data_IF_946649904263
#
_entry.id   IF_946649904263
#
_cell.length_a   1.000
_cell.length_b   1.000
_cell.length_c   1.000
_cell.angle_alpha   90.00
_cell.angle_beta   90.00
_cell.angle_gamma   90.00
#
_symmetry.space_group_name_H-M   'P 1'
#
loop_
_entity.id
_entity.type
_entity.pdbx_description
1 polymer ?
#
# COMPACT_ATOMS: atom_id res chain seq x y z
N UNK A 1 -9.39 -7.54 15.46
CA UNK A 1 -10.44 -6.18 15.22
C UNK A 1 -9.09 -5.61 14.69
N UNK A 2 -8.89 -5.21 13.90
CA UNK A 2 -7.98 -4.35 13.52
C UNK A 2 -7.85 -2.67 14.38
N UNK A 3 -7.35 -2.15 14.81
CA UNK A 3 -6.91 -0.60 15.00
C UNK A 3 -8.17 0.41 14.27
N UNK A 4 -8.21 0.00 12.74
CA UNK A 4 -8.66 1.03 12.11
C UNK A 4 -9.94 0.17 12.26
N UNK A 5 -10.47 -0.27 12.27
CA UNK A 5 -11.69 -0.70 12.44
C UNK A 5 -12.87 -0.04 13.27
N UNK A 6 -11.99 0.65 14.34
CA UNK A 6 -12.83 1.91 15.16
C UNK A 6 -13.17 3.42 14.66
N UNK A 7 -12.35 3.95 13.53
CA UNK A 7 -12.47 5.01 12.72
C UNK A 7 -12.43 4.78 11.35
N UNK A 8 -13.08 3.20 10.90
CA UNK A 8 -12.64 3.60 9.54
C UNK A 8 -13.98 4.82 8.76
N UNK A 9 -15.10 5.07 9.52
CA UNK A 9 -15.77 6.17 8.87
C UNK A 9 -15.47 7.61 9.59
N UNK A 10 -14.30 7.74 10.03
CA UNK A 10 -13.80 9.31 10.02
C UNK A 10 -12.69 9.61 9.71
N UNK A 11 -11.93 8.26 8.71
CA UNK A 11 -10.75 8.56 7.76
C UNK A 11 -11.01 8.99 6.60
N UNK A 12 -9.89 9.96 5.97
CA UNK A 12 -10.21 10.48 5.04
C UNK A 12 -8.29 10.46 4.55
N UNK A 13 -8.46 9.02 3.72
CA UNK A 13 -7.02 9.45 3.01
C UNK A 13 -6.73 9.98 2.42
N UNK A 14 -5.25 10.92 2.11
CA UNK A 14 -4.70 11.34 0.87
C UNK A 14 -3.91 11.86 0.40
N UNK A 15 -2.90 10.32 0.71
CA UNK A 15 -1.90 10.25 0.11
C UNK A 15 -1.68 9.27 -1.40
N UNK A 16 -1.53 9.57 -2.65
CA UNK A 16 -2.07 9.03 -3.62
C UNK A 16 -1.19 8.98 -4.51
N UNK A 17 -0.95 7.61 -5.68
CA UNK A 17 -0.05 6.91 -6.46
C UNK A 17 0.22 7.97 -7.68
N UNK A 18 1.50 8.29 -7.97
CA UNK A 18 1.83 9.13 -9.34
C UNK A 18 1.20 7.75 -10.46
N UNK A 19 -0.35 8.14 -10.87
CA UNK A 19 -1.11 7.47 -12.01
C UNK A 19 -0.05 7.58 -13.06
N UNK A 20 1.06 8.19 -13.67
CA UNK A 20 1.92 8.84 -14.54
C UNK A 20 3.05 7.45 -14.83
N UNK A 21 3.89 7.59 -13.54
CA UNK A 21 4.64 6.83 -13.40
C UNK A 21 4.35 4.93 -13.00
N UNK A 22 2.66 4.92 -12.61
CA UNK A 22 2.46 3.79 -12.55
C UNK A 22 2.37 2.90 -13.57
N UNK A 23 1.36 3.81 -14.54
CA UNK A 23 1.04 3.60 -16.10
C UNK A 23 2.42 3.61 -17.10
N UNK A 24 3.46 3.90 -16.91
CA UNK A 24 4.82 3.95 -17.54
C UNK A 24 5.55 2.24 -17.02
N UNK A 25 4.89 1.73 -16.41
CA UNK A 25 5.74 0.70 -15.58
C UNK A 25 4.79 -0.77 -15.61
N UNK A 26 3.59 -0.39 -15.06
CA UNK A 26 2.54 -1.76 -15.34
C UNK A 26 1.10 -1.70 -16.69
N UNK A 27 1.79 -2.88 -17.39
CA UNK A 27 0.76 -2.75 -18.34
C UNK A 27 -0.88 -2.87 -18.23
N UNK A 28 -1.84 -2.69 -18.62
CA UNK A 28 -3.10 -2.47 -18.55
C UNK A 28 -3.40 -3.82 -18.39
N UNK A 29 -3.43 -4.86 -19.06
CA UNK A 29 -3.72 -5.84 -19.04
C UNK A 29 -3.22 -6.66 -17.49
N UNK A 30 -2.35 -6.10 -16.69
CA UNK A 30 -1.59 -6.07 -15.55
C UNK A 30 -2.82 -6.87 -14.37
N UNK A 31 -2.51 -8.09 -13.56
CA UNK A 31 -3.17 -8.30 -12.09
C UNK A 31 -2.57 -7.28 -11.29
N UNK A 32 -3.57 -6.48 -10.59
CA UNK A 32 -2.77 -6.08 -9.00
C UNK A 32 -3.44 -6.37 -8.29
N UNK A 33 -2.32 -6.39 -7.23
CA UNK A 33 -3.42 -6.16 -6.06
C UNK A 33 -2.80 -4.95 -5.55
N UNK A 34 -3.59 -4.18 -4.47
CA UNK A 34 -4.20 -3.15 -4.02
C UNK A 34 -3.68 -3.50 -2.32
N UNK A 35 -2.15 -4.06 -1.44
CA UNK A 35 -2.26 -4.42 -0.24
C UNK A 35 -2.46 -3.31 0.34
N UNK A 36 -3.45 -3.29 1.44
CA UNK A 36 -3.94 -2.50 2.36
C UNK A 36 -4.71 -1.32 2.05
N UNK A 37 -5.61 -1.96 1.41
CA UNK A 37 -6.29 -0.86 0.82
C UNK A 37 -7.32 0.15 0.99
N UNK A 38 -7.76 -0.08 2.54
CA UNK A 38 -8.39 0.67 3.20
C UNK A 38 -9.85 0.59 3.09
N UNK A 39 -10.11 1.50 2.69
CA UNK A 39 -11.50 1.75 2.34
C UNK A 39 -11.59 1.92 0.24
N UNK A 40 -10.50 1.51 -0.09
CA UNK A 40 -10.38 0.98 -1.85
C UNK A 40 -10.12 2.27 -2.34
N UNK A 41 -9.85 3.51 -2.13
CA UNK A 41 -9.39 4.82 -2.38
C UNK A 41 -8.07 4.49 -4.06
N UNK A 42 -7.35 4.02 -3.60
CA UNK A 42 -6.15 3.24 -4.18
C UNK A 42 -6.78 2.43 -5.55
N UNK A 43 -7.60 1.49 -4.71
CA UNK A 43 -7.74 0.84 -5.87
C UNK A 43 -8.83 0.74 -6.70
N UNK A 44 -9.73 2.22 -6.41
CA UNK A 44 -10.68 2.93 -7.37
C UNK A 44 -9.37 3.83 -8.45
N UNK A 45 -8.62 4.86 -7.91
CA UNK A 45 -7.78 4.94 -8.76
C UNK A 45 -7.08 4.29 -9.71
N UNK A 46 -6.82 2.89 -9.17
CA UNK A 46 -6.14 2.35 -10.24
C UNK A 46 -7.16 1.87 -11.22
N UNK A 47 -8.37 1.36 -10.70
CA UNK A 47 -9.38 1.26 -11.87
C UNK A 47 -10.09 1.83 -12.76
N UNK A 48 -10.14 3.20 -12.60
CA UNK A 48 -10.33 4.01 -13.46
C UNK A 48 -9.23 4.32 -14.33
N UNK A 49 -8.00 4.36 -14.03
CA UNK A 49 -7.23 4.13 -14.71
C UNK A 49 -6.88 2.93 -16.23
N UNK A 50 -8.50 1.88 -16.35
CA UNK A 50 -8.54 1.28 -16.70
C UNK A 50 -8.05 -0.50 -16.50
N UNK A 51 -7.23 -0.58 -15.02
CA UNK A 51 -6.97 -1.48 -14.64
C UNK A 51 -8.29 -2.31 -14.64
N UNK A 52 -8.80 -3.46 -14.94
CA UNK A 52 -9.83 -4.58 -14.90
C UNK A 52 -9.71 -5.08 -13.91
N UNK A 53 -8.67 -5.98 -13.50
CA UNK A 53 -7.67 -7.08 -13.03
C UNK A 53 -7.18 -6.53 -11.78
N UNK A 54 -8.26 -5.83 -10.92
CA UNK A 54 -7.46 -5.10 -9.47
C UNK A 54 -8.10 -5.92 -8.25
N UNK A 55 -7.63 -6.53 -7.13
CA UNK A 55 -8.29 -6.83 -6.39
C UNK A 55 -7.14 -5.91 -4.90
N UNK A 56 -8.10 -5.04 -4.28
CA UNK A 56 -7.80 -4.57 -2.77
C UNK A 56 -7.83 -5.68 -1.72
N UNK A 57 -7.08 -5.29 -0.77
CA UNK A 57 -7.32 -6.51 0.14
C UNK A 57 -6.70 -5.43 1.91
N UNK A 58 -7.17 -5.63 2.47
CA UNK A 58 -7.25 -5.05 4.08
C UNK A 58 -7.99 -5.97 5.08
N UNK A 59 -7.37 -5.37 6.34
CA UNK A 59 -7.07 -6.51 7.46
C UNK A 59 -8.21 -5.54 8.40
N UNK A 60 -8.96 -4.72 8.00
CA UNK A 60 -9.68 -4.01 8.88
C UNK A 60 -11.64 -4.25 8.08
N UNK A 61 -12.06 -4.50 8.99
CA UNK A 61 -13.39 -5.40 7.91
C UNK A 61 -14.28 -4.22 8.17
N UNK A 62 -14.27 -3.47 8.73
CA UNK A 62 -14.88 -1.95 8.66
C UNK A 62 -14.23 -1.36 7.63
N UNK A 63 -13.39 -1.03 7.20
CA UNK A 63 -12.90 -0.38 6.06
C UNK A 63 -13.27 -1.08 4.31
N UNK A 64 -13.23 -2.61 4.66
CA UNK A 64 -13.68 -2.57 3.57
C UNK A 64 -15.29 -2.93 3.84
N UNK A 65 -15.83 -2.99 4.66
CA UNK A 65 -17.34 -2.71 4.54
C UNK A 65 -17.94 -1.57 3.86
N UNK A 66 -17.24 0.04 4.15
CA UNK A 66 -17.42 0.90 3.62
C UNK A 66 -17.10 1.17 2.32
N UNK A 67 -15.16 0.74 2.08
CA UNK A 67 -15.67 0.16 0.76
C UNK A 67 -16.35 0.19 -0.35
N UNK A 68 -16.97 -1.49 -0.43
CA UNK A 68 -18.33 -2.03 -0.92
C UNK A 68 -19.30 -1.26 -0.24
N UNK A 69 -19.54 0.34 -0.17
CA UNK A 69 -20.81 1.10 -0.14
C UNK A 69 -20.40 2.12 -0.88
N UNK A 70 -19.18 2.43 -0.82
CA UNK A 70 -18.53 3.86 -1.85
C UNK A 70 -18.50 3.11 -3.45
N UNK A 71 -17.78 1.86 -3.36
CA UNK A 71 -17.49 1.48 -4.60
C UNK A 71 -17.37 -0.31 -4.62
N UNK A 72 -19.30 0.32 -5.09
CA UNK A 72 -19.52 -1.14 -5.30
C UNK A 72 -19.13 -2.33 -6.55
N UNK A 73 -18.34 -1.68 -7.39
CA UNK A 73 -17.82 -2.51 -8.53
C UNK A 73 -16.52 -2.94 -7.90
N UNK A 74 -15.83 -2.39 -6.95
CA UNK A 74 -14.45 -3.10 -6.87
C UNK A 74 -14.48 -4.06 -6.29
N UNK A 75 -13.09 -4.87 -6.27
CA UNK A 75 -13.07 -6.22 -5.79
C UNK A 75 -12.48 -5.91 -4.98
N UNK A 76 -12.99 -5.49 -3.10
CA UNK A 76 -12.55 -5.69 -1.81
C UNK A 76 -12.72 -6.38 -1.17
N UNK A 77 -11.72 -7.40 -0.58
CA UNK A 77 -11.56 -8.29 -0.01
C UNK A 77 -11.12 -8.11 1.91
N UNK A 78 -11.44 -8.57 2.40
CA UNK A 78 -10.97 -8.73 4.33
C UNK A 78 -10.53 -9.99 4.27
N UNK A 79 -8.91 -9.31 4.76
CA UNK A 79 -7.79 -10.58 5.07
C UNK A 79 -7.98 -10.81 6.91
N UNK A 80 -8.58 -12.34 6.65
CA UNK A 80 -8.46 -13.09 7.60
C UNK A 80 -7.34 -13.16 8.37
N UNK A 81 -5.87 -13.38 8.17
CA UNK A 81 -4.57 -14.01 8.68
C UNK A 81 -3.91 -12.84 7.94
N UNK A 82 -2.63 -13.35 8.32
CA UNK A 82 -1.68 -12.62 8.17
C UNK A 82 -0.80 -13.34 6.83
N UNK A 83 -1.25 -14.65 6.18
CA UNK A 83 -0.66 -15.59 5.16
C UNK A 83 -2.13 -14.41 3.99
N UNK A 84 -1.51 -14.12 2.60
CA UNK A 84 -2.37 -13.69 1.44
C UNK A 84 -2.47 -14.82 1.05
N UNK A 85 -4.51 -14.98 0.97
CA UNK A 85 -5.03 -16.16 0.16
C UNK A 85 -4.89 -16.14 -1.45
N UNK A 86 -3.70 -15.97 -1.77
CA UNK A 86 -3.68 -15.63 -3.26
C UNK A 86 -2.31 -17.09 -3.25
N UNK A 87 -2.25 -17.68 -4.99
CA UNK A 87 -0.89 -18.11 -5.27
C UNK A 87 0.05 -17.67 -5.25
N UNK A 88 1.10 -18.98 -5.10
CA UNK A 88 2.77 -18.10 -5.65
C UNK A 88 2.76 -17.46 -6.73
N UNK A 89 3.24 -16.48 -7.25
CA UNK A 89 3.48 -15.99 -8.33
C UNK A 89 1.94 -15.53 -9.42
N UNK A 90 1.24 -14.42 -8.36
CA UNK A 90 -0.33 -14.95 -8.98
C UNK A 90 -0.31 -13.33 -9.68
N UNK A 91 0.06 -12.82 -8.89
CA UNK A 91 0.39 -10.51 -9.45
C UNK A 91 1.56 -10.53 -10.80
N UNK A 92 1.02 -9.43 -11.51
CA UNK A 92 1.76 -8.80 -12.35
C UNK A 92 2.25 -7.60 -11.66
N UNK A 93 1.85 -6.94 -10.99
CA UNK A 93 1.84 -5.66 -9.87
C UNK A 93 1.81 -5.67 -8.48
N UNK A 94 1.77 -5.05 -7.86
CA UNK A 94 1.69 -4.70 -5.99
C UNK A 94 1.56 -3.48 -6.18
N UNK A 95 0.55 -2.93 -5.28
CA UNK A 95 0.83 -1.40 -4.90
C UNK A 95 0.41 -1.72 -3.19
N UNK A 96 1.14 -0.82 -2.52
CA UNK A 96 0.63 -0.14 -1.09
C UNK A 96 0.83 1.45 -0.94
N UNK A 97 0.17 2.20 -0.29
CA UNK A 97 -0.11 3.49 -0.02
C UNK A 97 -0.36 4.09 1.33
N UNK A 98 0.62 4.15 2.01
CA UNK A 98 0.64 4.00 3.65
C UNK A 98 0.52 3.18 4.52
N UNK A 99 0.69 1.92 4.01
CA UNK A 99 0.32 0.30 4.47
C UNK A 99 1.89 0.41 5.74
N UNK A 100 2.74 0.65 5.05
CA UNK A 100 3.98 0.30 6.10
C UNK A 100 3.99 1.36 7.33
N UNK A 101 3.68 2.80 6.57
CA UNK A 101 3.46 3.45 8.32
C UNK A 101 2.57 3.08 9.21
N UNK A 102 1.80 2.51 9.00
CA UNK A 102 0.81 1.50 9.91
C UNK A 102 1.44 0.32 10.67
N UNK A 103 2.50 -0.19 10.56
CA UNK A 103 3.00 -1.66 10.89
C UNK A 103 4.32 -0.64 11.91
N UNK A 104 4.55 -0.32 12.74
CA UNK A 104 5.95 -0.03 13.31
C UNK A 104 6.73 -0.98 13.85
N UNK A 105 6.45 -2.42 13.62
CA UNK A 105 6.97 -2.98 14.05
C UNK A 105 7.86 -4.12 12.87
N UNK A 106 9.30 -4.14 12.51
CA UNK A 106 10.21 -4.75 11.84
C UNK A 106 9.71 -5.80 11.94
N UNK A 107 9.81 -6.78 12.58
CA UNK A 107 9.77 -8.84 12.04
C UNK A 107 8.17 -8.55 11.28
N UNK A 108 7.01 -7.40 11.58
CA UNK A 108 6.06 -7.74 10.83
C UNK A 108 5.56 -7.09 9.27
N UNK A 109 6.65 -5.67 9.35
CA UNK A 109 6.87 -5.33 7.79
C UNK A 109 7.63 -6.71 7.30
N UNK A 110 8.83 -7.68 7.82
CA UNK A 110 9.42 -8.87 6.84
C UNK A 110 8.33 -9.73 6.48
N UNK A 111 7.88 -10.12 7.11
CA UNK A 111 6.67 -10.93 7.20
C UNK A 111 5.48 -10.28 6.08
N UNK A 112 4.86 -9.27 5.86
CA UNK A 112 3.92 -8.48 4.81
C UNK A 112 5.05 -9.09 3.53
N UNK A 113 6.21 -8.59 3.72
CA UNK A 113 7.25 -7.88 2.25
C UNK A 113 7.30 -9.60 1.83
N UNK A 114 7.66 -10.92 2.49
CA UNK A 114 7.77 -12.03 2.19
C UNK A 114 6.49 -12.92 1.37
N UNK A 115 5.47 -12.32 1.98
CA UNK A 115 4.25 -12.43 1.64
C UNK A 115 4.00 -11.84 0.22
N UNK A 116 4.18 -10.03 0.32
CA UNK A 116 4.11 -9.41 -1.38
C UNK A 116 5.35 -10.46 -2.35
N UNK A 117 5.89 -10.88 -1.72
CA UNK A 117 6.97 -10.60 -2.47
C UNK A 117 6.43 -12.40 -3.16
N UNK A 118 6.07 -13.38 -2.42
CA UNK A 118 5.51 -14.68 -2.79
C UNK A 118 4.94 -14.64 -3.70
N UNK A 119 3.33 -13.44 -3.34
CA UNK A 119 2.44 -13.51 -4.60
C UNK A 119 2.84 -13.19 -5.98
N UNK A 120 3.59 -12.11 -6.29
CA UNK A 120 4.33 -11.38 -6.84
C UNK A 120 5.34 -12.34 -7.87
N UNK A 121 4.49 -12.09 -9.37
CA UNK A 121 5.41 -12.79 -10.34
C UNK A 121 6.74 -12.68 -10.56
N UNK A 122 7.84 -13.26 -10.95
CA UNK A 122 8.91 -12.91 -11.38
C UNK A 122 9.57 -11.80 -12.12
N UNK A 123 9.97 -10.51 -12.42
CA UNK A 123 9.77 -9.33 -12.92
C UNK A 123 8.43 -8.45 -12.65
N UNK A 124 7.80 -9.20 -11.68
CA UNK A 124 6.66 -8.07 -11.03
C UNK A 124 6.74 -7.04 -10.47
N UNK A 125 6.27 -6.04 -10.70
CA UNK A 125 6.08 -4.65 -10.11
C UNK A 125 5.66 -4.20 -8.35
N UNK A 126 6.63 -3.62 -7.84
CA UNK A 126 5.99 -3.26 -6.57
C UNK A 126 6.32 -1.95 -6.70
N UNK A 127 5.08 -1.34 -6.55
CA UNK A 127 5.08 0.49 -6.25
C UNK A 127 4.67 0.57 -4.53
N UNK A 128 5.47 1.09 -4.11
CA UNK A 128 5.27 1.56 -2.50
C UNK A 128 5.41 3.17 -2.76
N UNK A 129 4.43 3.75 -2.01
CA UNK A 129 4.09 4.95 -1.38
C UNK A 129 3.70 5.02 -0.26
N UNK A 130 5.17 5.93 0.44
CA UNK A 130 5.01 6.10 2.20
C UNK A 130 5.27 7.09 2.85
N UNK A 131 4.39 7.89 3.72
CA UNK A 131 5.23 8.90 4.48
C UNK A 131 6.41 8.80 4.81
N UNK A 132 7.52 9.69 4.59
CA UNK A 132 8.59 9.92 4.69
C UNK A 132 9.28 11.04 6.25
N UNK A 133 10.15 10.43 6.91
CA UNK A 133 10.59 11.91 7.60
C UNK A 133 12.03 11.61 7.83
N UNK A 134 13.05 12.67 8.14
CA UNK A 134 14.14 12.93 8.42
C UNK A 134 14.77 11.87 9.42
N UNK A 135 14.12 11.78 10.14
CA UNK A 135 14.35 10.94 11.27
C UNK A 135 13.50 9.85 11.64
N UNK A 136 13.59 8.57 11.21
CA UNK A 136 12.79 7.23 11.90
C UNK A 136 12.11 7.69 13.17
N UNK A 137 10.45 7.73 13.40
CA UNK A 137 9.92 7.46 14.95
C UNK A 137 8.52 7.00 15.03
N UNK A 138 8.47 6.49 16.09
CA UNK A 138 7.01 6.46 16.64
C UNK A 138 5.97 7.03 16.55
N UNK A 139 4.85 7.53 16.57
CA UNK A 139 3.94 8.25 16.80
C UNK A 139 2.06 7.80 17.17
N UNK A 140 1.51 8.08 17.64
CA UNK A 140 -0.07 7.59 17.28
C UNK A 140 -0.57 9.01 17.03
N UNK A 141 -1.23 8.46 15.59
CA UNK A 141 -2.30 10.09 15.33
C UNK A 141 -3.73 10.46 15.91
N UNK A 142 -4.36 11.17 15.25
CA UNK A 142 -5.16 11.87 16.47
C UNK A 142 -6.42 10.96 16.15
N UNK A 143 -6.15 10.47 15.30
CA UNK A 143 -7.38 9.24 15.77
C UNK A 143 -6.94 7.56 16.65
N UNK A 144 -5.91 7.54 17.17
CA UNK A 144 -5.17 6.92 18.29
C UNK A 144 -4.50 5.70 17.78
N UNK A 145 -4.20 5.45 16.08
CA UNK A 145 -3.88 4.19 15.69
C UNK A 145 -2.27 4.75 15.53
N UNK A 146 -1.30 3.62 15.89
CA UNK A 146 0.09 3.69 16.26
C UNK A 146 0.62 3.45 14.84
N UNK A 147 1.82 4.97 14.48
CA UNK A 147 2.04 5.02 13.29
C UNK A 147 3.84 4.69 13.65
N UNK A 148 4.16 4.42 12.36
CA UNK A 148 5.48 4.56 12.05
C UNK A 148 6.33 5.76 10.77
N UNK A 149 6.96 6.66 10.94
CA UNK A 149 7.21 7.54 9.78
C UNK A 149 9.05 6.78 9.57
N UNK A 150 9.59 6.33 8.30
CA UNK A 150 10.16 5.85 7.90
C UNK A 150 11.33 6.88 7.20
N UNK A 151 12.48 6.45 7.49
CA UNK A 151 13.42 7.31 6.56
C UNK A 151 12.98 6.72 5.00
N UNK A 152 13.71 7.60 4.09
CA UNK A 152 13.53 7.00 2.79
C UNK A 152 14.88 5.64 2.87
N UNK A 153 15.87 5.86 2.86
CA UNK A 153 16.78 4.37 3.23
C UNK A 153 16.41 3.26 3.69
N UNK A 154 15.18 3.37 5.07
CA UNK A 154 14.77 2.45 5.48
C UNK A 154 13.47 1.42 4.98
N UNK A 155 13.11 2.69 4.07
CA UNK A 155 11.70 1.89 2.82
C UNK A 155 12.69 1.44 1.55
N UNK A 156 13.89 1.40 1.29
CA UNK A 156 14.48 1.32 0.43
C UNK A 156 15.05 -0.20 0.26
N UNK A 157 15.56 -0.33 1.83
CA UNK A 157 16.19 -1.52 2.45
C UNK A 157 14.93 -2.76 2.97
N UNK A 158 13.97 -2.41 3.25
CA UNK A 158 12.57 -2.93 3.20
C UNK A 158 12.66 -3.90 2.01
N UNK A 159 12.96 -3.15 0.53
CA UNK A 159 12.78 -3.92 -0.74
C UNK A 159 14.16 -4.40 -1.05
N UNK A 160 15.12 -5.50 -0.17
CA UNK A 160 16.07 -6.24 -0.36
C UNK A 160 15.77 -7.11 -1.15
N UNK A 161 16.03 -7.86 -2.00
CA UNK A 161 15.70 -8.61 -3.49
C UNK A 161 14.44 -8.14 -4.31
N UNK A 162 14.66 -6.85 -4.45
CA UNK A 162 13.93 -5.88 -5.53
C UNK A 162 15.03 -5.60 -6.34
N UNK A 163 15.00 -5.31 -7.70
CA UNK A 163 15.61 -3.80 -8.30
C UNK A 163 15.07 -2.61 -8.09
N UNK A 164 15.64 -1.79 -7.41
CA UNK A 164 14.82 -0.15 -7.57
C UNK A 164 14.95 0.29 -8.63
N UNK A 165 13.77 0.46 -9.15
CA UNK A 165 13.47 1.62 -10.36
C UNK A 165 13.95 3.01 -10.57
N UNK A 166 13.08 3.50 -10.04
CA UNK A 166 12.72 4.08 -9.29
C UNK A 166 12.78 5.19 -7.57
N UNK A 167 13.22 5.93 -7.26
CA UNK A 167 12.69 6.15 -5.63
C UNK A 167 12.33 8.00 -5.44
N UNK A 168 11.55 8.62 -5.21
CA UNK A 168 11.42 10.14 -5.35
C UNK A 168 10.81 9.85 -4.14
N UNK A 169 11.41 11.23 -3.58
CA UNK A 169 10.74 11.70 -2.40
C UNK A 169 9.82 13.32 -3.18
N UNK A 170 8.40 13.09 -3.13
CA UNK A 170 7.42 14.22 -2.97
C UNK A 170 6.85 15.15 -1.42
N UNK A 171 6.36 16.07 -1.97
CA UNK A 171 5.86 17.21 -0.82
C UNK A 171 4.44 16.92 -1.18
N UNK A 172 3.97 16.51 0.47
CA UNK A 172 2.35 15.93 0.38
C UNK A 172 1.61 16.48 1.76
N UNK A 173 1.03 16.55 2.25
CA UNK A 173 0.12 16.86 3.44
C UNK A 173 -0.49 15.49 4.22
N UNK A 174 -0.36 15.69 5.53
CA UNK A 174 -1.04 14.00 6.38
C UNK A 174 -2.92 14.76 5.81
N UNK A 175 -3.25 13.99 6.58
CA UNK A 175 -4.58 13.90 6.78
C UNK A 175 -5.24 15.22 7.51
N UNK A 176 -4.12 15.24 8.87
CA UNK A 176 -4.51 16.46 9.26
C UNK A 176 -3.95 17.85 8.90
N UNK A 177 -2.89 17.66 7.57
CA UNK A 177 -2.96 19.00 6.70
C UNK A 177 -1.72 19.56 7.26
N UNK A 178 -0.57 18.79 8.22
CA UNK A 178 0.69 19.20 8.62
C UNK A 178 1.52 18.84 6.65
N UNK A 179 2.09 19.80 6.61
CA UNK A 179 3.03 19.37 5.62
C UNK A 179 4.18 18.51 5.80
N UNK A 180 4.20 17.71 4.98
CA UNK A 180 5.02 16.38 5.11
C UNK A 180 5.95 15.55 3.96
N UNK A 181 6.22 14.63 3.72
CA UNK A 181 7.25 13.85 2.47
C UNK A 181 6.44 12.53 2.63
N UNK A 182 6.31 12.14 1.33
CA UNK A 182 6.58 10.95 0.60
C UNK A 182 7.30 10.14 -0.28
N UNK A 183 7.75 9.34 0.43
CA UNK A 183 8.74 8.73 -0.94
C UNK A 183 7.74 7.43 -1.57
N UNK A 184 8.20 7.37 -2.85
CA UNK A 184 7.09 6.99 -4.33
C UNK A 184 8.43 5.82 -4.61
N UNK A 185 8.18 4.76 -4.57
CA UNK A 185 9.39 3.35 -4.65
C UNK A 185 9.33 2.88 -5.90
N UNK A 186 9.33 2.83 -6.86
CA UNK A 186 8.90 1.72 -8.23
C UNK A 186 9.93 0.54 -8.36
N UNK A 187 9.75 -0.85 -7.73
CA UNK A 187 10.93 -1.97 -7.90
C UNK A 187 10.29 -2.50 -8.56
N UNK A 188 11.23 -3.59 -9.06
CA UNK A 188 11.16 -4.83 -9.38
C UNK A 188 11.62 -6.46 -8.72
N UNK A 189 10.71 -7.56 -8.60
CA UNK A 189 11.25 -8.28 -8.26
C UNK A 189 12.67 -8.96 -9.11
N UNK A 190 13.28 -9.63 -8.52
CA UNK A 190 14.58 -10.05 -8.96
C UNK A 190 13.78 -11.67 -8.88
N UNK A 191 14.44 -12.36 -9.75
CA UNK A 191 14.13 -13.83 -10.58
C UNK A 191 15.11 -14.27 -9.22
#
# INVERSE_FOLDING_TARGET
MSEWDSVADLVSFNLEISAKDFIAVVPLKAKVLDFGCGYGRITSQIYELGYSKIVGVDSSKEMINRGLSEYPELDLRYLLDDALPFFDSEFDSIVTCAVFTCIPEQSVRETVLSELRRVLKPNGVIYLAEFCSEQSHRFVSGEGVPMWHSKKVELESLLAGFNIETSTLVETSTMSGHVSKASHIIARKII
#
